data_IF_384132835792
#
_entry.id   IF_384132835792
#
_cell.length_a   1.000
_cell.length_b   1.000
_cell.length_c   1.000
_cell.angle_alpha   90.00
_cell.angle_beta   90.00
_cell.angle_gamma   90.00
#
_symmetry.space_group_name_H-M   'P 1'
#
loop_
_entity.id
_entity.type
_entity.pdbx_description
1 polymer ?
#
# COMPACT_ATOMS: atom_id res chain seq x y z
N UNK A 1 -76.07 -30.13 16.78
CA UNK A 1 -75.04 -30.10 15.70
C UNK A 1 -73.91 -29.26 15.64
N UNK A 2 -72.81 -29.80 16.09
CA UNK A 2 -71.51 -30.61 15.18
C UNK A 2 -71.16 -29.90 14.04
N UNK A 3 -70.32 -29.36 14.16
CA UNK A 3 -68.82 -29.43 13.30
C UNK A 3 -68.59 -28.33 12.17
N UNK A 4 -67.21 -28.22 11.63
CA UNK A 4 -66.43 -28.62 12.27
C UNK A 4 -65.27 -27.23 11.84
N UNK A 5 -64.35 -27.25 12.44
CA UNK A 5 -63.01 -26.44 12.61
C UNK A 5 -62.04 -26.74 10.84
N UNK A 6 -61.33 -25.99 10.79
CA UNK A 6 -59.49 -26.16 9.93
C UNK A 6 -59.03 -25.03 10.11
N UNK A 7 -58.09 -25.44 10.58
CA UNK A 7 -56.70 -25.08 10.98
C UNK A 7 -56.15 -25.32 9.95
N UNK A 8 -55.41 -24.28 9.17
CA UNK A 8 -54.27 -24.04 8.38
C UNK A 8 -53.47 -23.19 8.18
N UNK A 9 -52.73 -23.94 9.52
CA UNK A 9 -51.17 -23.21 9.33
C UNK A 9 -50.17 -24.42 8.03
N UNK A 10 -50.23 -23.81 7.18
CA UNK A 10 -49.05 -23.45 5.94
C UNK A 10 -48.76 -22.50 4.99
N UNK A 11 -47.65 -21.75 5.16
CA UNK A 11 -46.89 -21.73 4.24
C UNK A 11 -45.69 -21.11 4.71
N UNK A 12 -44.69 -21.50 4.88
CA UNK A 12 -42.90 -21.31 5.16
C UNK A 12 -42.93 -21.20 3.86
N UNK A 13 -42.45 -19.79 3.17
CA UNK A 13 -40.93 -19.39 2.79
C UNK A 13 -40.93 -18.49 1.02
N UNK A 14 -40.15 -17.46 2.02
CA UNK A 14 -39.71 -16.63 0.95
C UNK A 14 -38.18 -16.24 1.90
N UNK A 15 -37.07 -17.06 1.61
CA UNK A 15 -35.84 -15.79 2.23
C UNK A 15 -35.82 -15.33 0.85
N UNK A 16 -36.24 -13.68 1.65
CA UNK A 16 -35.10 -12.52 1.23
C UNK A 16 -34.88 -11.97 1.99
N UNK A 17 -33.41 -11.79 1.94
CA UNK A 17 -32.89 -11.00 2.88
C UNK A 17 -32.29 -10.02 1.96
N UNK A 18 -33.27 -8.85 2.58
CA UNK A 18 -32.75 -7.60 2.75
C UNK A 18 -32.08 -6.86 4.13
N UNK A 19 -30.59 -6.93 3.72
CA UNK A 19 -29.70 -6.03 4.75
C UNK A 19 -30.16 -4.70 4.69
N UNK A 20 -31.41 -4.80 6.05
CA UNK A 20 -31.54 -3.60 6.76
C UNK A 20 -32.79 -3.79 7.67
N UNK A 21 -32.48 -3.47 9.23
CA UNK A 21 -33.10 -3.42 10.35
C UNK A 21 -33.50 -4.76 11.13
N UNK A 22 -32.49 -4.65 12.06
CA UNK A 22 -32.71 -6.28 13.27
C UNK A 22 -33.66 -5.70 13.59
N UNK A 23 -34.65 -6.55 14.21
CA UNK A 23 -36.13 -6.85 14.38
C UNK A 23 -35.82 -7.00 16.36
N UNK A 24 -36.84 -6.23 16.95
CA UNK A 24 -36.69 -6.04 18.17
C UNK A 24 -37.86 -5.31 19.07
N UNK A 25 -39.11 -6.26 19.65
CA UNK A 25 -40.11 -6.59 20.44
C UNK A 25 -41.13 -5.69 20.36
N UNK A 26 -42.15 -6.49 20.74
CA UNK A 26 -43.85 -6.18 20.71
C UNK A 26 -43.87 -5.81 22.35
N UNK A 27 -43.84 -4.52 22.70
CA UNK A 27 -44.21 -4.19 24.10
C UNK A 27 -45.09 -3.16 24.40
N UNK A 28 -46.60 -3.38 25.19
CA UNK A 28 -47.63 -2.35 25.05
C UNK A 28 -47.46 -1.46 25.86
N UNK A 29 -48.33 -0.08 25.61
CA UNK A 29 -48.82 0.95 25.98
C UNK A 29 -47.93 2.18 27.13
N UNK A 30 -48.01 2.85 26.13
CA UNK A 30 -48.01 4.65 26.66
C UNK A 30 -48.11 5.53 25.47
N UNK A 31 -49.58 6.11 25.39
CA UNK A 31 -49.99 6.83 24.37
C UNK A 31 -49.35 8.21 24.79
N UNK A 32 -47.70 8.75 24.60
CA UNK A 32 -47.74 10.35 24.06
C UNK A 32 -47.38 9.79 23.07
N UNK A 33 -47.85 11.15 22.12
CA UNK A 33 -48.20 11.27 20.68
C UNK A 33 -46.92 11.24 19.98
N UNK A 34 -45.89 10.76 20.36
CA UNK A 34 -44.19 10.56 19.57
C UNK A 34 -45.08 9.65 18.03
N UNK A 35 -44.92 10.49 16.83
CA UNK A 35 -45.57 10.16 15.47
C UNK A 35 -43.83 9.51 15.34
N UNK A 36 -43.72 8.11 14.86
CA UNK A 36 -41.67 7.93 14.43
C UNK A 36 -42.27 8.58 13.22
N UNK A 37 -41.26 9.33 13.07
CA UNK A 37 -40.62 9.68 11.47
C UNK A 37 -40.75 9.00 10.73
N UNK A 38 -41.59 8.95 9.59
CA UNK A 38 -42.01 8.19 8.27
C UNK A 38 -40.51 7.45 8.05
N UNK A 39 -40.88 5.79 7.96
CA UNK A 39 -40.22 4.98 7.68
C UNK A 39 -38.71 5.56 6.81
N UNK A 40 -37.28 5.84 7.65
CA UNK A 40 -36.09 6.29 7.26
C UNK A 40 -35.68 5.25 6.18
N UNK A 41 -36.24 5.59 4.88
CA UNK A 41 -34.99 4.68 3.89
C UNK A 41 -33.62 4.89 4.06
N UNK A 42 -33.25 4.24 3.36
CA UNK A 42 -31.57 3.76 3.67
C UNK A 42 -30.96 4.75 2.82
N UNK A 43 -30.45 5.65 3.34
CA UNK A 43 -29.80 6.78 1.86
C UNK A 43 -28.30 6.65 1.52
N UNK A 44 -28.22 5.37 1.72
CA UNK A 44 -26.76 5.31 1.99
C UNK A 44 -26.22 4.12 0.95
N UNK A 45 -27.17 3.76 0.43
CA UNK A 45 -26.75 2.24 -1.01
C UNK A 45 -25.88 2.92 -2.12
N UNK A 46 -26.22 3.80 -2.44
CA UNK A 46 -26.07 4.59 -3.55
C UNK A 46 -24.71 5.05 -3.07
N UNK A 47 -24.17 5.65 -2.61
CA UNK A 47 -22.78 6.22 -1.99
C UNK A 47 -21.66 4.57 -1.72
N UNK A 48 -22.78 3.50 -0.92
CA UNK A 48 -21.81 2.63 -0.79
C UNK A 48 -21.70 2.35 -2.37
N UNK A 49 -22.39 2.15 -3.17
CA UNK A 49 -21.86 1.63 -4.99
C UNK A 49 -20.96 2.23 -4.97
N UNK A 50 -21.08 3.40 -5.22
CA UNK A 50 -19.86 4.29 -5.70
C UNK A 50 -18.28 4.19 -5.01
N UNK A 51 -18.60 4.10 -3.38
CA UNK A 51 -17.19 3.46 -2.48
C UNK A 51 -16.45 2.46 -3.32
N UNK A 52 -17.56 1.42 -3.76
CA UNK A 52 -16.88 -0.17 -3.99
C UNK A 52 -16.50 -0.05 -4.98
N UNK A 53 -17.02 0.90 -6.02
CA UNK A 53 -16.54 1.07 -7.41
C UNK A 53 -15.14 1.38 -7.63
N UNK A 54 -14.93 2.89 -6.76
CA UNK A 54 -13.72 3.85 -6.28
C UNK A 54 -12.62 2.37 -5.86
N UNK A 55 -13.19 2.09 -4.77
CA UNK A 55 -12.39 0.93 -4.20
C UNK A 55 -11.15 -0.48 -5.48
N UNK A 56 -12.31 -0.82 -5.82
CA UNK A 56 -12.12 -1.71 -7.59
C UNK A 56 -11.20 -0.80 -8.74
N UNK A 57 -11.33 0.45 -8.88
CA UNK A 57 -10.53 1.08 -9.69
C UNK A 57 -9.02 1.21 -8.82
N UNK A 58 -9.11 1.51 -7.73
CA UNK A 58 -8.00 2.00 -7.21
C UNK A 58 -7.06 0.45 -6.86
N UNK A 59 -7.95 -0.69 -6.65
CA UNK A 59 -6.95 -1.51 -6.84
C UNK A 59 -6.61 -1.72 -8.16
N UNK A 60 -7.37 -2.01 -9.37
CA UNK A 60 -7.01 -2.09 -10.36
C UNK A 60 -5.99 -1.39 -11.01
N UNK A 61 -5.56 0.35 -10.45
CA UNK A 61 -4.29 1.26 -10.76
C UNK A 61 -3.15 0.32 -10.09
N UNK A 62 -3.62 -0.01 -8.76
CA UNK A 62 -2.31 -0.48 -7.75
C UNK A 62 -2.01 -1.98 -8.09
N UNK A 63 -3.09 -2.65 -8.65
CA UNK A 63 -2.19 -3.85 -9.38
C UNK A 63 -0.99 -3.67 -10.78
N UNK A 64 -1.81 -2.34 -11.83
CA UNK A 64 -1.19 -2.22 -12.61
C UNK A 64 0.13 -1.64 -12.99
N UNK A 65 0.17 -0.74 -11.51
CA UNK A 65 1.48 0.20 -10.92
C UNK A 65 2.41 -1.20 -10.48
N UNK A 66 2.46 -2.32 -9.87
CA UNK A 66 2.30 -3.36 -9.63
C UNK A 66 3.69 -4.02 -10.04
N UNK A 67 2.67 -4.38 -11.37
CA UNK A 67 3.27 -4.91 -12.77
C UNK A 67 4.19 -4.50 -13.50
N UNK A 68 3.59 -3.41 -13.48
CA UNK A 68 4.35 -2.98 -14.78
C UNK A 68 5.74 -1.69 -13.95
N UNK A 69 5.17 -1.61 -12.95
CA UNK A 69 6.40 -0.68 -12.40
C UNK A 69 7.48 -1.45 -11.51
N UNK A 70 8.68 -0.65 -10.70
CA UNK A 70 9.59 -1.34 -10.32
C UNK A 70 9.64 -1.09 -8.92
N UNK A 71 8.83 -1.98 -8.45
CA UNK A 71 8.50 -1.86 -6.49
C UNK A 71 9.36 -1.87 -5.82
N UNK A 72 11.20 -1.75 -6.14
CA UNK A 72 11.72 -2.15 -5.08
C UNK A 72 12.84 -0.87 -5.43
N UNK A 73 12.07 0.39 -5.97
CA UNK A 73 12.53 1.27 -6.55
C UNK A 73 12.09 2.36 -5.21
N UNK A 74 11.37 1.93 -4.46
CA UNK A 74 10.25 2.63 -3.33
C UNK A 74 11.03 2.09 -1.97
N UNK A 75 11.66 1.22 -2.08
CA UNK A 75 11.99 0.15 -0.64
C UNK A 75 13.33 0.67 -0.26
N UNK A 76 14.01 0.24 -1.75
CA UNK A 76 15.70 0.64 -1.73
C UNK A 76 16.03 1.71 -2.47
N UNK A 77 17.23 2.14 -1.85
CA UNK A 77 17.62 3.31 -2.33
C UNK A 77 18.59 3.75 -3.16
N UNK A 78 18.48 4.69 -4.57
CA UNK A 78 19.18 4.01 -5.77
C UNK A 78 20.23 5.07 -5.43
N UNK A 79 21.80 4.61 -6.39
CA UNK A 79 23.02 5.71 -6.49
C UNK A 79 22.51 6.79 -7.72
N UNK A 80 23.84 7.52 -7.83
CA UNK A 80 23.87 8.29 -8.68
C UNK A 80 23.56 8.31 -10.20
N UNK A 81 23.84 7.42 -10.50
CA UNK A 81 23.47 6.43 -11.80
C UNK A 81 22.64 5.94 -12.10
N UNK A 82 21.15 5.62 -11.26
CA UNK A 82 20.52 5.23 -11.25
C UNK A 82 20.02 3.57 -11.28
N UNK A 83 20.94 2.65 -10.13
CA UNK A 83 20.89 1.72 -9.97
C UNK A 83 20.58 1.35 -8.65
N UNK A 84 19.34 0.84 -8.42
CA UNK A 84 18.93 0.48 -7.35
C UNK A 84 19.95 -0.37 -6.57
N UNK A 85 20.18 -0.24 -5.18
CA UNK A 85 20.45 -0.91 -4.16
C UNK A 85 20.29 -1.92 -4.09
N UNK A 86 20.97 -3.18 -3.74
CA UNK A 86 20.75 -4.38 -2.89
C UNK A 86 19.39 -5.32 -4.35
N UNK A 87 19.56 -4.81 -5.37
CA UNK A 87 18.77 -5.72 -6.47
C UNK A 87 19.74 -5.74 -8.09
N UNK A 88 19.80 -6.90 -8.28
CA UNK A 88 20.09 -6.97 -10.04
C UNK A 88 19.61 -5.30 -11.14
N UNK A 89 19.96 -4.96 -11.51
CA UNK A 89 19.32 -3.92 -12.33
C UNK A 89 19.70 -4.09 -13.70
N UNK A 90 18.83 -3.50 -15.02
CA UNK A 90 18.72 -3.43 -16.40
C UNK A 90 19.16 -1.98 -16.68
N UNK A 91 20.03 -2.22 -17.81
CA UNK A 91 21.13 -1.18 -18.63
C UNK A 91 19.47 -0.13 -18.69
N UNK A 92 19.56 0.70 -18.33
CA UNK A 92 18.83 1.81 -18.85
C UNK A 92 19.54 2.94 -20.07
N UNK A 93 19.79 2.93 -20.85
CA UNK A 93 20.18 3.22 -21.86
C UNK A 93 22.00 3.40 -22.25
N UNK A 94 22.46 4.30 -22.92
CA UNK A 94 23.98 3.65 -23.35
C UNK A 94 24.70 4.49 -22.01
N UNK A 95 24.49 4.00 -20.80
CA UNK A 95 25.15 4.61 -19.93
C UNK A 95 25.83 3.52 -19.30
N UNK A 96 27.24 4.38 -19.44
CA UNK A 96 28.38 2.82 -18.93
C UNK A 96 28.07 2.70 -17.27
N UNK A 97 27.76 3.50 -16.32
CA UNK A 97 27.46 3.21 -15.29
C UNK A 97 25.92 2.94 -14.64
N UNK A 98 24.78 2.27 -15.64
CA UNK A 98 23.80 2.39 -15.22
C UNK A 98 23.67 0.61 -15.61
N UNK A 99 22.41 -0.19 -15.01
CA UNK A 99 22.34 -1.67 -15.10
C UNK A 99 23.59 -2.79 -14.36
N UNK A 100 24.17 -2.22 -13.57
CA UNK A 100 25.41 -3.10 -12.69
C UNK A 100 24.08 -3.76 -11.61
N UNK A 101 24.70 -4.82 -11.73
CA UNK A 101 24.35 -5.36 -10.52
C UNK A 101 24.98 -5.24 -8.85
N UNK A 102 23.88 -4.92 -8.12
CA UNK A 102 23.94 -4.26 -7.01
C UNK A 102 23.80 -5.30 -5.93
N UNK A 103 23.11 -6.73 -6.09
CA UNK A 103 22.87 -7.63 -5.17
C UNK A 103 23.44 -7.38 -3.83
N UNK A 104 24.75 -7.63 -4.42
CA UNK A 104 25.50 -7.38 -3.03
C UNK A 104 25.92 -5.72 -1.96
N UNK A 105 25.50 -4.91 -2.78
CA UNK A 105 25.43 -3.49 -2.13
C UNK A 105 24.13 -3.22 -1.98
N UNK A 106 23.97 -3.37 -0.63
CA UNK A 106 22.51 -2.90 0.02
C UNK A 106 22.68 -1.63 0.56
N UNK A 107 23.33 -1.02 0.83
CA UNK A 107 23.54 0.45 1.70
C UNK A 107 23.91 1.20 0.59
N UNK A 108 23.35 2.51 1.28
CA UNK A 108 23.69 3.90 0.07
C UNK A 108 24.58 4.69 0.90
N UNK A 109 25.55 5.40 0.46
CA UNK A 109 26.56 6.04 0.87
C UNK A 109 26.45 7.38 0.22
N UNK A 110 26.58 8.47 1.06
CA UNK A 110 26.04 9.93 0.58
C UNK A 110 27.37 10.19 0.97
N UNK A 111 28.09 11.10 -0.01
CA UNK A 111 29.56 11.63 0.46
C UNK A 111 29.60 12.80 0.77
N UNK A 112 28.04 13.90 0.71
CA UNK A 112 28.26 15.19 1.13
C UNK A 112 26.74 14.98 1.88
N UNK A 113 26.88 14.90 3.55
CA UNK A 113 25.84 15.07 3.87
C UNK A 113 24.74 16.30 4.13
N UNK A 114 25.51 17.69 3.56
CA UNK A 114 25.24 18.84 3.79
C UNK A 114 24.16 19.00 2.52
N UNK A 115 24.63 18.78 1.42
CA UNK A 115 23.64 19.05 0.09
C UNK A 115 23.28 17.50 -0.12
N UNK A 116 22.50 16.72 0.24
CA UNK A 116 21.60 15.42 0.12
C UNK A 116 21.20 15.52 -1.08
N UNK A 117 20.90 16.36 -1.81
CA UNK A 117 20.43 16.37 -3.43
C UNK A 117 21.24 16.40 -4.18
N UNK A 118 22.23 17.44 -4.12
CA UNK A 118 23.64 17.12 -5.08
C UNK A 118 24.54 16.49 -4.60
N UNK A 119 24.70 15.49 -3.35
CA UNK A 119 25.50 14.62 -3.53
C UNK A 119 25.77 13.59 -4.25
N UNK A 120 27.08 13.22 -4.30
CA UNK A 120 27.42 11.78 -5.20
C UNK A 120 26.45 11.01 -3.77
N UNK A 121 25.83 9.93 -4.63
CA UNK A 121 25.70 8.86 -3.61
C UNK A 121 25.53 7.53 -4.54
N UNK A 122 26.37 6.42 -3.69
CA UNK A 122 26.81 5.43 -4.44
C UNK A 122 26.25 4.04 -3.40
N UNK A 123 25.73 2.54 -4.05
CA UNK A 123 25.78 1.44 -3.46
C UNK A 123 26.77 0.96 -2.85
N UNK A 124 26.77 0.42 -1.61
CA UNK A 124 28.20 -0.53 -0.60
C UNK A 124 27.43 -1.51 -0.32
N UNK A 125 28.78 -2.46 0.02
CA UNK A 125 28.33 -3.42 0.57
C UNK A 125 28.39 -3.45 2.56
N UNK A 126 29.16 -2.34 2.74
CA UNK A 126 29.59 -1.92 4.02
C UNK A 126 29.38 -0.53 4.25
N UNK A 127 29.07 0.18 5.17
CA UNK A 127 29.40 1.49 5.21
C UNK A 127 31.00 1.37 5.98
N UNK A 128 31.40 2.87 5.45
CA UNK A 128 32.82 2.89 6.21
C UNK A 128 32.65 3.47 7.97
N UNK A 129 33.19 3.22 8.58
CA UNK A 129 33.35 3.20 10.12
C UNK A 129 33.79 4.12 10.70
N UNK A 130 34.31 5.13 9.81
CA UNK A 130 34.62 6.82 9.83
C UNK A 130 33.93 7.84 9.20
N UNK A 131 34.20 8.81 9.41
CA UNK A 131 33.97 9.99 8.23
C UNK A 131 34.98 10.37 6.84
N UNK A 132 34.01 10.03 5.86
CA UNK A 132 34.97 10.58 5.04
C UNK A 132 34.75 11.57 3.99
N UNK A 133 35.21 12.51 4.68
CA UNK A 133 34.88 14.26 4.38
C UNK A 133 35.75 14.56 3.03
N UNK A 134 36.43 14.13 2.63
CA UNK A 134 38.19 14.56 2.05
C UNK A 134 37.94 13.23 0.68
N UNK A 135 38.54 13.17 -0.01
CA UNK A 135 38.86 12.87 -1.61
C UNK A 135 40.18 12.39 -0.53
N UNK A 136 40.93 13.00 -0.31
CA UNK A 136 42.02 12.35 0.70
C UNK A 136 41.65 11.15 1.58
N UNK A 137 40.75 11.05 2.31
CA UNK A 137 40.22 10.45 3.15
C UNK A 137 39.60 9.37 2.40
N UNK A 138 39.00 8.83 0.98
CA UNK A 138 38.67 7.95 0.70
C UNK A 138 40.02 6.81 0.23
N UNK A 139 41.24 8.16 -0.54
CA UNK A 139 42.12 7.41 -0.69
C UNK A 139 43.16 6.70 0.37
N UNK A 140 43.03 6.92 1.33
CA UNK A 140 43.39 6.20 2.94
C UNK A 140 42.47 5.04 3.06
N UNK A 141 41.49 5.40 3.06
CA UNK A 141 40.36 4.35 3.31
C UNK A 141 40.16 3.28 2.44
N UNK A 142 40.72 3.50 0.66
CA UNK A 142 41.34 2.54 0.00
C UNK A 142 42.55 1.90 0.23
N UNK A 143 43.59 2.60 0.42
CA UNK A 143 44.85 1.90 0.98
C UNK A 143 44.32 1.21 2.30
N UNK A 144 43.88 1.48 3.04
CA UNK A 144 44.01 0.66 4.46
C UNK A 144 42.71 -0.55 4.31
N UNK A 145 41.74 -0.54 3.75
CA UNK A 145 40.96 -1.75 3.90
C UNK A 145 40.58 -2.22 2.21
N UNK A 146 41.04 -1.81 1.14
CA UNK A 146 41.13 -2.26 -0.14
C UNK A 146 39.95 -1.89 -1.19
N UNK A 147 38.78 -1.19 -0.16
CA UNK A 147 37.71 -0.93 -0.44
C UNK A 147 37.53 0.26 -1.75
N UNK A 148 37.06 -0.25 -3.46
CA UNK A 148 37.00 0.91 -3.78
C UNK A 148 35.50 1.58 -3.80
N UNK A 149 35.57 3.18 -3.10
CA UNK A 149 34.11 3.84 -3.17
C UNK A 149 34.41 5.00 -4.54
N UNK A 150 35.23 4.86 -5.52
CA UNK A 150 35.59 6.32 -6.16
C UNK A 150 35.23 5.40 -7.82
N UNK A 151 34.53 6.35 -8.80
CA UNK A 151 33.78 5.66 -9.78
C UNK A 151 34.11 6.25 -11.06
#
# INVERSE_FOLDING_TARGET
MSSPGTNRRTSRRKNVIPFCCYTGQESESWQDEFQPPDSRSCTDVVYLIIYVVFCFLMILIGAFAYVYGNPYRLINGMDSFGNICGTSNDAFGNWSFSGMDMASKPYVLYFDLVNMDQSTKICVEQCPNRDLRSVSDLHKYYQDTGVNLCR
#
